data_IF_726191461336
#
_entry.id   IF_726191461336
#
_cell.length_a   1.000
_cell.length_b   1.000
_cell.length_c   1.000
_cell.angle_alpha   90.00
_cell.angle_beta   90.00
_cell.angle_gamma   90.00
#
_symmetry.space_group_name_H-M   'P 1'
#
loop_
_entity.id
_entity.type
_entity.pdbx_description
1 polymer ?
#
# COMPACT_ATOMS: atom_id res chain seq x y z
N UNK A 1 -2.28 -18.77 12.90
CA UNK A 1 -1.41 -18.15 12.85
C UNK A 1 -1.01 -18.14 14.53
N UNK A 2 1.18 -18.53 14.16
CA UNK A 2 1.46 -18.17 15.42
C UNK A 2 1.41 -16.21 16.12
N UNK A 3 1.22 -16.11 16.97
CA UNK A 3 0.94 -14.97 17.56
C UNK A 3 2.33 -14.18 17.22
N UNK A 4 3.53 -14.73 17.26
CA UNK A 4 4.70 -13.46 16.59
C UNK A 4 4.48 -12.98 15.54
N UNK A 5 4.25 -14.51 14.50
CA UNK A 5 3.92 -14.34 12.85
C UNK A 5 2.65 -13.24 12.77
N UNK A 6 2.10 -13.03 13.27
CA UNK A 6 0.70 -11.95 13.24
C UNK A 6 1.23 -10.79 13.40
N UNK A 7 2.03 -10.81 14.80
CA UNK A 7 2.45 -9.30 14.94
C UNK A 7 3.49 -8.81 14.06
N UNK A 8 4.06 -9.67 13.42
CA UNK A 8 5.16 -9.07 12.26
C UNK A 8 4.63 -8.96 11.07
N UNK A 9 3.95 -9.77 10.82
CA UNK A 9 3.09 -9.21 9.24
C UNK A 9 2.51 -8.06 9.38
N UNK A 10 1.80 -7.32 10.23
CA UNK A 10 1.04 -6.57 10.63
C UNK A 10 2.16 -5.57 10.76
N UNK A 11 3.78 -5.22 11.46
CA UNK A 11 4.48 -4.29 11.57
C UNK A 11 4.78 -4.47 10.06
N UNK A 12 4.93 -5.63 9.27
CA UNK A 12 5.11 -5.08 7.73
C UNK A 12 4.37 -4.14 6.70
N UNK A 13 3.35 -4.82 7.17
CA UNK A 13 1.98 -4.28 6.60
C UNK A 13 1.73 -2.70 6.92
N UNK A 14 1.95 -2.28 8.12
CA UNK A 14 2.47 -0.95 8.50
C UNK A 14 3.41 -0.03 8.03
N UNK A 15 4.38 -0.22 7.42
CA UNK A 15 6.00 -0.35 7.02
C UNK A 15 5.60 -0.08 5.12
N UNK A 16 4.62 -0.97 4.81
CA UNK A 16 4.16 -0.70 3.36
C UNK A 16 3.59 0.34 3.05
N UNK A 17 2.62 0.67 4.22
CA UNK A 17 1.46 1.62 3.72
C UNK A 17 2.14 2.82 4.03
N UNK A 18 3.30 2.94 5.00
CA UNK A 18 3.98 4.31 5.31
C UNK A 18 4.76 4.43 3.58
N UNK A 19 5.27 3.38 3.13
CA UNK A 19 5.67 3.82 1.74
C UNK A 19 5.03 3.98 0.99
N UNK A 20 3.69 3.41 0.77
CA UNK A 20 2.44 4.45 -0.28
C UNK A 20 2.12 5.62 0.08
N UNK A 21 1.90 5.94 1.30
CA UNK A 21 1.28 7.03 1.77
C UNK A 21 2.71 8.10 0.98
N UNK A 22 3.66 7.76 1.25
CA UNK A 22 5.50 8.70 0.75
C UNK A 22 4.64 8.80 -1.21
N UNK A 23 4.14 7.91 -1.52
CA UNK A 23 4.59 7.13 -2.73
C UNK A 23 2.90 8.07 -3.30
N UNK A 24 2.04 8.79 -3.03
CA UNK A 24 0.98 9.24 -3.17
C UNK A 24 1.72 10.69 -3.14
N UNK A 25 2.37 11.53 -3.18
CA UNK A 25 3.11 12.50 -2.79
C UNK A 25 3.23 12.38 -4.47
N UNK A 26 4.51 12.02 -4.87
CA UNK A 26 4.45 11.93 -6.13
C UNK A 26 3.49 12.06 -7.49
N UNK A 27 2.36 11.40 -6.61
CA UNK A 27 1.24 11.43 -8.03
C UNK A 27 0.92 13.21 -7.53
N UNK A 28 0.86 13.47 -6.52
CA UNK A 28 0.50 15.43 -6.60
C UNK A 28 1.43 15.85 -7.30
N UNK A 29 2.73 15.63 -7.23
CA UNK A 29 3.17 16.71 -7.83
C UNK A 29 3.52 16.52 -9.30
N UNK A 30 3.07 15.08 -9.62
CA UNK A 30 2.71 14.88 -11.25
C UNK A 30 1.47 15.99 -11.69
N UNK A 31 0.06 15.63 -11.02
CA UNK A 31 -1.02 16.48 -11.25
C UNK A 31 -0.23 18.08 -11.36
N UNK A 32 0.13 18.32 -10.43
CA UNK A 32 0.60 19.75 -9.95
C UNK A 32 1.91 20.69 -11.26
N UNK A 33 2.45 19.23 -11.83
CA UNK A 33 2.96 19.49 -12.98
C UNK A 33 2.50 19.13 -14.56
N UNK A 34 1.04 18.88 -14.22
CA UNK A 34 -0.02 18.61 -15.16
C UNK A 34 0.35 17.50 -16.24
N UNK A 35 1.53 16.64 -15.67
CA UNK A 35 1.59 15.34 -16.33
C UNK A 35 0.54 14.01 -15.73
N UNK A 36 -0.43 14.16 -16.10
CA UNK A 36 -1.45 13.18 -15.71
C UNK A 36 -1.47 12.38 -16.06
N UNK A 37 -0.49 11.48 -17.44
CA UNK A 37 -0.05 10.31 -17.73
C UNK A 37 0.74 9.98 -16.66
N UNK A 38 1.63 10.22 -16.07
CA UNK A 38 2.54 9.71 -15.01
C UNK A 38 1.75 9.66 -13.42
N UNK A 39 1.50 10.99 -13.28
CA UNK A 39 -0.01 10.83 -12.33
C UNK A 39 -0.69 9.80 -12.17
N UNK A 40 -1.62 8.98 -13.44
CA UNK A 40 -2.42 8.03 -13.41
C UNK A 40 -1.99 6.60 -13.27
N UNK A 41 -0.28 6.34 -14.15
CA UNK A 41 0.04 5.53 -13.91
C UNK A 41 0.74 5.16 -12.33
N UNK A 42 1.14 5.88 -11.48
CA UNK A 42 1.55 5.68 -10.28
C UNK A 42 0.35 5.67 -9.29
N UNK A 43 -0.55 6.12 -9.54
CA UNK A 43 -2.35 6.33 -8.53
C UNK A 43 -2.69 4.37 -8.92
N UNK A 44 -2.18 3.85 -10.29
CA UNK A 44 -2.59 2.56 -10.87
C UNK A 44 -1.83 1.83 -9.62
N UNK A 45 -0.52 1.86 -9.87
CA UNK A 45 0.53 1.20 -8.66
C UNK A 45 -0.12 1.53 -7.70
N UNK A 46 -0.42 2.38 -7.07
CA UNK A 46 -0.47 2.79 -5.61
C UNK A 46 -1.51 1.64 -4.96
N UNK A 47 -2.55 1.88 -6.42
CA UNK A 47 -3.87 0.90 -5.96
C UNK A 47 -3.73 -0.39 -6.25
N UNK A 48 -3.10 -1.24 -7.01
CA UNK A 48 -2.55 -2.52 -7.26
C UNK A 48 -1.99 -3.11 -5.60
N UNK A 49 -1.27 -2.12 -5.10
CA UNK A 49 -0.11 -2.50 -3.84
C UNK A 49 -1.59 -2.33 -2.47
N UNK A 50 -2.39 -1.80 -2.33
CA UNK A 50 -3.07 -1.32 -1.85
C UNK A 50 -4.11 -2.37 -1.89
N UNK A 51 -4.27 -2.93 -2.96
CA UNK A 51 -5.60 -4.28 -3.30
C UNK A 51 -4.40 -5.73 -2.26
N UNK A 52 -3.39 -5.97 -2.52
CA UNK A 52 -2.30 -6.62 -2.02
C UNK A 52 -2.35 -6.70 -0.49
N UNK A 53 -1.96 -5.35 -0.19
CA UNK A 53 -2.35 -5.25 1.91
C UNK A 53 -3.50 -5.85 2.01
N UNK A 54 -4.49 -5.42 1.38
CA UNK A 54 -5.50 -5.53 1.88
C UNK A 54 -6.33 -7.32 1.60
N UNK A 55 -5.58 -8.34 0.97
CA UNK A 55 -5.41 -9.26 0.94
C UNK A 55 -5.13 -9.85 2.18
N UNK A 56 -3.42 -9.42 2.30
CA UNK A 56 -2.79 -9.90 3.32
C UNK A 56 -3.31 -9.53 4.78
N UNK A 57 -4.27 -8.51 5.04
CA UNK A 57 -4.79 -8.23 6.03
C UNK A 57 -5.93 -9.23 6.28
N UNK A 58 -6.93 -9.72 5.42
CA UNK A 58 -8.00 -10.39 4.87
C UNK A 58 -7.33 -12.13 5.20
N UNK A 59 -5.97 -12.47 4.84
CA UNK A 59 -5.50 -13.36 5.39
C UNK A 59 -5.13 -14.05 7.05
N UNK A 60 -4.50 -12.69 7.24
CA UNK A 60 -4.73 -12.37 8.94
C UNK A 60 -5.48 -12.53 9.69
N UNK A 61 -6.92 -12.27 9.23
CA UNK A 61 -7.91 -11.66 9.92
C UNK A 61 -8.74 -13.77 9.53
N UNK A 62 -8.38 -14.22 8.32
CA UNK A 62 -9.01 -15.74 8.87
C UNK A 62 -7.98 -16.53 9.49
N UNK A 63 -6.93 -16.01 9.83
CA UNK A 63 -6.13 -17.09 10.90
C UNK A 63 -6.09 -16.72 11.94
N UNK A 64 -7.13 -15.52 12.78
CA UNK A 64 -7.27 -15.35 13.95
C UNK A 64 -8.42 -16.17 14.63
#
# INVERSE_FOLDING_TARGET
>A
MDKQLIFSEIESLMFDLDTLVKSLANSREYISENDLSRANSKLSEIEIELQSLAGRVAYIKSSI
#
